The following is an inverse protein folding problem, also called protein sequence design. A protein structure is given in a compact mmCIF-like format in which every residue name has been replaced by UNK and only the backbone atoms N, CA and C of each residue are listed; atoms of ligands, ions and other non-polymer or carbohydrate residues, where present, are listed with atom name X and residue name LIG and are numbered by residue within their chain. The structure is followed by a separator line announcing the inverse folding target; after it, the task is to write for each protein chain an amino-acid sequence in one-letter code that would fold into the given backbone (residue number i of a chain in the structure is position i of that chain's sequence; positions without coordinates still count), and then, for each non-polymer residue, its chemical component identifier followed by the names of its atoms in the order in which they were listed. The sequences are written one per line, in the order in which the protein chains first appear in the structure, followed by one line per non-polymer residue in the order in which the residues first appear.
data_IF_559211543549
#
_entry.id   IF_559211543549
#
_cell.length_a   1.000
_cell.length_b   1.000
_cell.length_c   1.000
_cell.angle_alpha   90.00
_cell.angle_beta   90.00
_cell.angle_gamma   90.00
#
_symmetry.space_group_name_H-M   'P 1'
#
loop_
_entity.id
_entity.type
_entity.pdbx_description
1 polymer ?
#
# COMPACT_ATOMS: atom_id res chain seq x y z
N UNK A 1 -8.04 -3.74 18.78
CA UNK A 1 -8.51 -3.46 17.47
C UNK A 1 -9.77 -3.50 17.14
N UNK A 2 -9.99 -2.43 16.85
CA UNK A 2 -11.34 -2.99 15.75
C UNK A 2 -11.63 -3.17 14.69
N UNK A 3 -12.48 -4.52 14.23
CA UNK A 3 -12.14 -5.27 13.20
C UNK A 3 -13.95 -5.14 12.11
N UNK A 4 -13.19 -4.04 11.03
CA UNK A 4 -14.62 -4.25 10.14
C UNK A 4 -14.38 -5.19 9.31
N UNK A 5 -15.79 -5.96 9.22
CA UNK A 5 -16.06 -7.20 8.49
C UNK A 5 -17.24 -7.23 7.32
N UNK A 6 -17.03 -7.86 6.21
CA UNK A 6 -18.46 -8.27 5.62
C UNK A 6 -18.16 -9.47 4.74
N UNK A 7 -18.74 -9.77 3.90
CA UNK A 7 -18.34 -10.96 3.22
C UNK A 7 -17.03 -11.15 2.35
N UNK A 8 -16.74 -9.81 1.83
CA UNK A 8 -15.53 -9.51 1.15
C UNK A 8 -14.54 -8.40 1.94
N UNK A 9 -15.17 -8.38 3.15
CA UNK A 9 -13.83 -7.23 3.59
C UNK A 9 -13.47 -8.12 4.78
N UNK A 10 -12.43 -7.84 5.77
CA UNK A 10 -11.77 -8.51 6.68
C UNK A 10 -10.48 -7.57 7.09
N UNK A 11 -10.73 -6.11 8.15
CA UNK A 11 -9.92 -5.32 8.15
C UNK A 11 -9.15 -4.92 9.21
N UNK A 12 -8.32 -5.10 10.14
CA UNK A 12 -8.13 -4.59 11.14
C UNK A 12 -7.29 -3.17 11.31
N UNK A 13 -7.70 -2.59 12.58
CA UNK A 13 -7.71 -0.85 11.88
C UNK A 13 -7.31 -1.07 13.88
N UNK A 14 -6.15 -0.23 13.92
CA UNK A 14 -5.82 0.17 15.59
C UNK A 14 -6.38 0.93 16.12
N UNK A 15 -6.72 1.34 17.19
CA UNK A 15 -7.35 2.82 18.03
C UNK A 15 -6.89 3.62 17.67
N UNK A 16 -7.52 4.85 17.47
CA UNK A 16 -7.30 6.43 16.67
C UNK A 16 -6.51 6.15 15.63
N UNK A 17 -6.69 5.29 14.70
CA UNK A 17 -6.43 5.38 13.14
C UNK A 17 -7.84 5.50 12.33
N UNK A 18 -7.39 6.40 11.41
CA UNK A 18 -8.15 6.55 10.15
C UNK A 18 -9.04 5.72 9.00
N UNK A 19 -10.12 5.60 8.82
CA UNK A 19 -10.45 4.84 7.88
C UNK A 19 -10.96 5.41 6.92
N UNK A 20 -10.71 5.01 5.90
CA UNK A 20 -11.20 5.44 4.31
C UNK A 20 -12.67 5.40 4.03
N UNK A 21 -13.51 6.46 4.24
CA UNK A 21 -14.91 5.93 3.95
C UNK A 21 -15.69 6.75 2.82
N UNK A 22 -16.85 6.04 2.12
CA UNK A 22 -17.76 6.64 1.51
C UNK A 22 -18.58 7.56 2.42
N UNK A 23 -18.73 9.00 2.30
CA UNK A 23 -19.68 9.53 2.86
C UNK A 23 -21.66 8.87 2.54
N UNK A 24 -22.35 8.57 3.51
CA UNK A 24 -23.49 8.10 2.64
C UNK A 24 -24.82 9.18 1.91
N UNK A 25 -25.04 8.93 1.05
CA UNK A 25 -25.49 9.26 -0.38
C UNK A 25 -24.76 10.53 -0.88
N UNK A 26 -23.36 10.29 -0.84
CA UNK A 26 -22.69 11.04 -1.95
C UNK A 26 -21.45 10.19 -2.36
N UNK A 27 -21.27 11.04 -3.47
CA UNK A 27 -19.58 10.11 -4.10
C UNK A 27 -18.25 10.89 -2.84
N UNK A 28 -18.77 11.40 -2.21
CA UNK A 28 -17.38 12.06 -1.40
C UNK A 28 -16.55 10.64 -0.81
N UNK A 29 -15.94 10.74 -0.72
CA UNK A 29 -14.46 9.89 0.08
C UNK A 29 -13.86 10.40 0.92
N UNK A 30 -13.73 10.11 2.47
CA UNK A 30 -13.44 11.22 3.50
C UNK A 30 -12.65 10.35 4.47
N UNK A 31 -11.55 10.35 5.37
CA UNK A 31 -10.87 10.12 6.69
C UNK A 31 -11.06 9.92 7.87
N UNK A 32 -11.97 9.28 8.71
CA UNK A 32 -12.65 9.22 9.59
C UNK A 32 -11.87 8.12 11.07
N UNK A 33 -11.72 8.46 12.04
CA UNK A 33 -11.41 7.88 13.19
C UNK A 33 -12.25 7.14 13.35
N UNK A 34 -11.88 5.17 13.89
CA UNK A 34 -12.69 4.32 13.70
C UNK A 34 -13.81 4.55 14.87
N UNK A 35 -13.08 5.10 16.22
CA UNK A 35 -14.26 5.58 17.42
C UNK A 35 -15.25 5.98 16.85
N UNK A 36 -15.16 7.09 15.76
CA UNK A 36 -16.55 7.72 15.05
C UNK A 36 -17.21 6.83 14.23
N UNK A 37 -16.07 6.33 13.19
CA UNK A 37 -16.70 5.35 12.01
C UNK A 37 -17.87 3.96 12.97
N UNK A 38 -17.32 3.33 13.88
CA UNK A 38 -17.68 2.29 15.10
C UNK A 38 -19.48 3.07 15.47
N UNK A 39 -19.36 4.60 16.19
CA UNK A 39 -20.45 5.09 16.51
C UNK A 39 -21.70 5.03 15.19
N UNK A 40 -21.46 5.27 14.28
CA UNK A 40 -22.64 6.18 13.30
C UNK A 40 -23.73 4.84 13.31
N UNK A 41 -24.52 5.63 13.03
CA UNK A 41 -26.03 5.06 13.05
C UNK A 41 -26.30 4.65 11.19
N UNK A 42 -25.14 5.29 10.52
CA UNK A 42 -25.64 5.38 9.02
C UNK A 42 -24.92 4.32 8.37
N UNK A 43 -25.22 3.03 7.10
CA UNK A 43 -24.31 2.11 6.65
C UNK A 43 -22.99 2.86 6.33
N UNK A 44 -21.62 2.01 7.16
CA UNK A 44 -20.20 2.48 6.71
C UNK A 44 -20.07 1.95 5.24
N UNK A 45 -19.78 2.39 4.46
CA UNK A 45 -19.31 2.57 3.03
C UNK A 45 -17.93 2.35 3.34
N UNK A 46 -17.16 1.15 2.48
CA UNK A 46 -15.88 1.58 2.39
C UNK A 46 -15.55 1.27 0.95
N UNK A 47 -14.25 1.40 0.67
CA UNK A 47 -13.74 1.40 -0.91
C UNK A 47 -13.11 0.15 -0.69
N UNK A 48 -13.43 -1.21 -1.59
CA UNK A 48 -12.66 -2.12 -2.25
C UNK A 48 -11.42 -1.95 -3.01
N UNK A 49 -11.79 -0.53 -3.90
CA UNK A 49 -10.94 -0.57 -5.21
C UNK A 49 -10.81 0.69 -5.90
N UNK A 50 -9.67 1.31 -6.19
CA UNK A 50 -9.29 2.38 -6.56
C UNK A 50 -8.43 2.33 -7.78
N UNK A 51 -8.87 3.97 -8.71
CA UNK A 51 -8.11 3.92 -9.66
C UNK A 51 -6.23 3.87 -9.79
N UNK A 52 -6.06 3.24 -10.53
CA UNK A 52 -4.89 2.54 -10.98
C UNK A 52 -3.95 4.33 -12.56
N UNK A 53 -2.95 5.12 -11.07
CA UNK A 53 -2.97 6.56 -12.13
C UNK A 53 -2.02 6.46 -12.84
N UNK A 54 -1.51 4.79 -13.46
CA UNK A 54 -0.29 5.26 -14.03
C UNK A 54 -0.66 5.85 -15.68
N UNK A 55 0.75 6.15 -16.33
CA UNK A 55 0.22 6.05 -18.07
C UNK A 55 0.56 4.99 -18.11
N UNK A 56 0.26 4.95 -19.70
CA UNK A 56 0.50 3.78 -20.33
C UNK A 56 1.25 3.24 -20.79
N UNK A 57 1.70 1.75 -20.96
CA UNK A 57 3.13 1.01 -21.16
C UNK A 57 3.09 1.31 -22.36
N UNK A 58 4.54 0.55 -22.54
CA UNK A 58 4.91 1.08 -24.12
C UNK A 58 4.46 -0.46 -24.87
N UNK A 59 3.70 -1.41 -24.02
CA UNK A 59 3.70 -2.98 -24.72
C UNK A 59 2.00 -2.51 -25.47
N UNK A 60 2.42 -2.98 -26.34
CA UNK A 60 1.02 -3.19 -27.48
C UNK A 60 -0.21 -3.95 -26.79
N UNK A 61 -1.20 -3.37 -27.13
CA UNK A 61 -1.89 -4.44 -26.70
C UNK A 61 -2.48 -5.84 -27.17
N UNK A 62 -1.72 -6.16 -28.78
CA UNK A 62 -1.74 -7.47 -29.13
C UNK A 62 -0.84 -7.96 -27.54
N UNK A 63 0.23 -7.60 -27.81
CA UNK A 63 1.45 -8.00 -26.95
C UNK A 63 0.71 -8.75 -25.39
N UNK A 64 0.45 -7.58 -24.81
CA UNK A 64 -0.44 -8.02 -23.57
C UNK A 64 -1.33 -9.24 -23.71
N UNK A 65 -2.14 -9.19 -24.90
CA UNK A 65 -3.12 -10.35 -25.03
C UNK A 65 -2.19 -11.42 -25.21
N UNK A 66 -1.10 -11.86 -26.30
CA UNK A 66 -0.59 -12.73 -26.23
C UNK A 66 -0.04 -13.02 -25.39
N UNK A 67 0.86 -12.44 -24.42
CA UNK A 67 1.15 -12.92 -22.98
C UNK A 67 0.21 -13.37 -22.04
N UNK A 68 -0.89 -12.68 -22.12
CA UNK A 68 -2.01 -13.31 -21.42
C UNK A 68 -2.20 -14.69 -21.63
N UNK A 69 -2.53 -14.55 -22.92
CA UNK A 69 -2.71 -16.00 -23.65
C UNK A 69 -1.98 -17.27 -23.17
N UNK A 70 -0.37 -16.78 -23.18
CA UNK A 70 0.77 -17.65 -22.76
C UNK A 70 1.18 -18.43 -21.41
N UNK A 71 0.22 -17.43 -20.71
CA UNK A 71 0.12 -17.12 -18.94
C UNK A 71 -0.97 -18.54 -19.01
N UNK A 72 -2.04 -18.35 -19.16
CA UNK A 72 -3.24 -19.37 -18.65
C UNK A 72 -3.14 -20.68 -19.45
N UNK A 73 -3.06 -20.47 -20.94
CA UNK A 73 -2.93 -21.75 -21.68
C UNK A 73 -1.48 -22.26 -22.27
N UNK A 74 -0.42 -21.59 -21.81
CA UNK A 74 0.79 -21.90 -22.32
C UNK A 74 1.74 -23.09 -21.77
N UNK A 75 2.49 -24.00 -22.58
CA UNK A 75 3.34 -24.62 -21.56
C UNK A 75 4.76 -24.57 -22.43
N UNK A 76 5.73 -24.91 -21.42
CA UNK A 76 6.90 -24.99 -21.98
C UNK A 76 7.34 -26.87 -22.33
N UNK A 77 8.29 -27.14 -23.18
CA UNK A 77 8.89 -27.74 -23.59
C UNK A 77 10.22 -27.91 -23.14
N UNK A 78 10.13 -28.81 -22.01
CA UNK A 78 12.09 -29.08 -21.58
C UNK A 78 12.91 -29.16 -22.63
N UNK A 79 13.47 -28.95 -22.93
CA UNK A 79 14.89 -29.70 -23.37
C UNK A 79 15.18 -31.24 -22.70
N UNK A 80 15.98 -32.20 -23.79
CA UNK A 80 15.94 -33.42 -23.16
C UNK A 80 17.43 -33.86 -24.30
N UNK A 81 17.99 -34.90 -23.57
CA UNK A 81 19.50 -35.38 -24.06
C UNK A 81 19.35 -35.27 -25.96
N UNK A 82 18.06 -35.00 -26.59
CA UNK A 82 18.23 -35.20 -27.82
C UNK A 82 17.85 -33.86 -28.38
N UNK A 83 16.85 -32.72 -27.43
CA UNK A 83 16.56 -31.75 -28.01
C UNK A 83 16.96 -30.38 -26.77
N UNK A 84 17.57 -29.70 -27.58
CA UNK A 84 18.68 -28.50 -26.56
C UNK A 84 17.46 -27.28 -26.91
N UNK A 85 16.13 -27.30 -27.08
CA UNK A 85 15.06 -25.87 -27.44
C UNK A 85 14.00 -25.72 -26.34
N UNK A 86 13.96 -24.52 -25.18
CA UNK A 86 12.94 -24.49 -24.63
C UNK A 86 11.64 -23.84 -25.74
N UNK A 87 10.83 -25.32 -25.88
CA UNK A 87 9.45 -24.39 -26.83
C UNK A 87 8.47 -23.97 -25.97
N UNK A 88 7.77 -23.17 -26.56
CA UNK A 88 6.36 -22.77 -25.87
C UNK A 88 5.21 -23.43 -26.82
N UNK A 89 4.15 -23.87 -26.13
CA UNK A 89 2.92 -24.50 -26.78
C UNK A 89 1.83 -23.65 -26.15
N UNK A 90 0.82 -23.20 -26.75
CA UNK A 90 -0.34 -23.10 -26.52
C UNK A 90 -1.83 -23.91 -26.66
N UNK A 91 -2.25 -24.30 -25.49
CA UNK A 91 -3.56 -25.51 -25.88
C UNK A 91 -5.01 -24.46 -25.77
N UNK A 92 -5.93 -24.66 -26.38
CA UNK A 92 -7.10 -24.25 -26.29
C UNK A 92 -8.00 -25.12 -27.30
N UNK A 93 -9.67 -25.44 -26.69
CA UNK A 93 -10.70 -25.80 -27.11
C UNK A 93 -11.03 -25.21 -28.77
N UNK A 94 -11.05 -26.20 -29.61
CA UNK A 94 -11.37 -25.65 -30.96
C UNK A 94 -12.72 -26.14 -31.56
N UNK A 95 -13.69 -26.61 -30.53
CA UNK A 95 -14.88 -26.89 -30.57
C UNK A 95 -16.07 -25.99 -29.71
N UNK A 96 -15.47 -25.59 -29.03
CA UNK A 96 -16.36 -24.67 -27.70
C UNK A 96 -15.84 -23.16 -27.78
N UNK A 97 -14.48 -22.81 -28.11
CA UNK A 97 -14.37 -21.33 -28.02
C UNK A 97 -13.19 -21.35 -29.75
N UNK A 98 -14.37 -21.13 -30.81
CA UNK A 98 -13.35 -21.28 -32.02
C UNK A 98 -12.84 -19.69 -31.59
N UNK A 99 -13.11 -18.73 -31.47
CA UNK A 99 -13.00 -17.43 -31.17
C UNK A 99 -11.66 -16.69 -30.82
N UNK A 100 -11.03 -17.61 -29.81
CA UNK A 100 -10.47 -17.84 -28.43
C UNK A 100 -9.21 -18.36 -29.48
N UNK A 101 -9.40 -19.71 -30.04
CA UNK A 101 -8.15 -20.12 -30.54
C UNK A 101 -7.64 -19.11 -32.14
N UNK A 102 -8.68 -18.69 -32.51
CA UNK A 102 -8.90 -18.05 -33.43
C UNK A 102 -7.83 -16.64 -33.45
N UNK A 103 -8.26 -15.85 -32.61
CA UNK A 103 -7.79 -14.67 -31.27
C UNK A 103 -5.60 -15.25 -31.66
N UNK A 104 -5.97 -16.48 -30.63
CA UNK A 104 -4.17 -16.74 -30.52
C UNK A 104 -3.49 -16.28 -31.72
N UNK A 105 -4.12 -17.05 -33.14
CA UNK A 105 -3.80 -17.41 -34.33
C UNK A 105 -3.17 -15.72 -35.23
N UNK A 106 -4.51 -15.14 -34.44
CA UNK A 106 -4.45 -13.79 -35.75
C UNK A 106 -3.07 -12.94 -34.89
N UNK A 107 -2.98 -13.30 -33.39
CA UNK A 107 -1.87 -12.57 -32.40
C UNK A 107 -0.88 -13.16 -32.91
N UNK A 108 -0.49 -14.14 -33.19
CA UNK A 108 0.67 -14.92 -33.75
C UNK A 108 1.40 -14.71 -34.89
N UNK A 109 0.65 -14.18 -35.93
CA UNK A 109 0.41 -14.22 -37.65
C UNK A 109 1.43 -12.52 -37.13
N UNK A 110 0.57 -11.34 -36.47
CA UNK A 110 0.59 -10.30 -36.70
C UNK A 110 2.21 -9.79 -35.85
N UNK A 111 3.01 -11.20 -34.88
CA UNK A 111 4.10 -10.87 -34.52
C UNK A 111 5.33 -11.50 -35.51
N UNK A 112 4.55 -12.31 -36.25
CA UNK A 112 5.70 -12.81 -37.50
C UNK A 112 5.90 -14.19 -36.77
N UNK A 113 5.23 -14.50 -35.89
CA UNK A 113 5.60 -16.01 -35.33
C UNK A 113 5.01 -17.27 -35.47
N UNK A 114 6.44 -18.05 -35.89
CA UNK A 114 5.78 -19.60 -36.83
C UNK A 114 5.77 -20.52 -35.79
N UNK A 115 4.70 -20.93 -36.49
CA UNK A 115 3.98 -22.18 -35.24
C UNK A 115 3.30 -23.57 -36.03
N UNK A 116 3.29 -24.34 -35.84
CA UNK A 116 2.93 -25.48 -36.21
C UNK A 116 1.71 -26.14 -35.33
N UNK A 117 0.41 -26.73 -36.17
CA UNK A 117 -0.51 -26.47 -35.69
C UNK A 117 -1.04 -28.24 -35.63
N UNK A 118 -1.75 -29.10 -34.23
CA UNK A 118 -1.87 -29.65 -33.97
C UNK A 118 -2.98 -30.19 -33.69
N UNK A 119 -3.83 -31.40 -34.05
CA UNK A 119 -5.78 -31.29 -33.13
C UNK A 119 -5.36 -32.67 -32.43
N UNK A 120 -5.84 -32.86 -31.23
CA UNK A 120 -6.16 -33.81 -30.35
C UNK A 120 -7.28 -33.96 -29.82
N UNK A 121 -7.63 -35.56 -29.70
CA UNK A 121 -9.17 -35.40 -28.69
C UNK A 121 -8.49 -35.93 -27.42
N UNK A 122 -9.06 -34.40 -26.52
CA UNK A 122 -8.62 -35.16 -24.86
C UNK A 122 -9.87 -35.02 -24.32
N UNK A 123 -10.81 -35.80 -23.15
CA UNK A 123 -11.57 -36.45 -22.45
C UNK A 123 -13.01 -35.88 -23.32
N UNK A 124 -13.08 -36.34 -24.80
CA UNK A 124 -13.87 -36.54 -25.50
C UNK A 124 -14.53 -34.81 -26.28
N UNK A 125 -13.31 -34.21 -25.68
CA UNK A 125 -13.23 -32.81 -26.47
C UNK A 125 -12.08 -32.40 -27.53
N UNK A 126 -12.06 -32.03 -28.73
CA UNK A 126 -11.16 -31.62 -29.60
C UNK A 126 -10.17 -30.49 -29.37
N UNK A 127 -9.14 -30.27 -28.52
CA UNK A 127 -8.12 -29.65 -28.58
C UNK A 127 -6.97 -29.19 -29.66
N UNK A 128 -7.30 -28.00 -29.68
CA UNK A 128 -5.76 -27.27 -30.71
C UNK A 128 -4.57 -27.04 -30.07
N UNK A 129 -3.17 -27.28 -30.44
CA UNK A 129 -2.25 -26.84 -30.46
C UNK A 129 -1.47 -26.29 -31.01
N UNK A 130 -1.13 -25.21 -30.59
CA UNK A 130 -0.10 -24.18 -31.21
C UNK A 130 1.24 -24.09 -30.76
N UNK A 131 2.07 -24.68 -31.51
CA UNK A 131 3.76 -25.59 -31.39
C UNK A 131 4.41 -24.27 -31.87
N UNK A 132 4.70 -23.53 -30.78
CA UNK A 132 6.27 -22.46 -31.49
C UNK A 132 7.46 -23.16 -32.21
N UNK A 133 7.54 -22.69 -33.13
CA UNK A 133 9.37 -22.72 -33.63
C UNK A 133 10.28 -22.57 -32.22
N UNK A 134 11.41 -22.83 -32.52
CA UNK A 134 12.56 -22.17 -31.61
C UNK A 134 13.15 -20.72 -31.49
N UNK A 135 12.65 -20.26 -33.37
CA UNK A 135 13.15 -18.87 -33.11
C UNK A 135 11.98 -18.53 -32.51
N UNK A 136 10.86 -18.85 -32.69
CA UNK A 136 9.90 -18.04 -32.85
C UNK A 136 9.33 -17.98 -30.76
N UNK A 137 9.85 -19.51 -30.05
CA UNK A 137 9.64 -19.23 -28.80
C UNK A 137 10.77 -18.32 -27.86
N UNK A 138 12.05 -18.24 -28.51
CA UNK A 138 13.33 -17.36 -28.11
C UNK A 138 12.68 -15.81 -27.67
N UNK A 139 11.44 -15.44 -29.08
CA UNK A 139 11.45 -14.08 -28.79
C UNK A 139 10.18 -13.80 -27.47
N UNK A 140 9.68 -15.10 -27.25
CA UNK A 140 8.46 -15.09 -26.14
C UNK A 140 9.53 -15.08 -25.10
N UNK A 141 9.98 -15.70 -24.85
CA UNK A 141 11.15 -16.42 -23.79
C UNK A 141 12.11 -14.73 -23.32
N UNK A 142 11.88 -13.92 -24.27
CA UNK A 142 13.02 -12.72 -24.05
C UNK A 142 11.86 -11.69 -23.52
N UNK A 143 10.42 -11.92 -23.73
CA UNK A 143 9.42 -11.14 -23.46
C UNK A 143 9.24 -11.30 -21.62
N UNK A 144 9.18 -12.22 -20.96
CA UNK A 144 9.16 -12.94 -19.93
C UNK A 144 10.62 -12.70 -19.15
N UNK A 145 11.49 -12.76 -20.02
CA UNK A 145 12.70 -12.60 -19.59
C UNK A 145 13.25 -13.84 -18.90
N UNK A 146 12.98 -15.11 -19.04
CA UNK A 146 13.38 -16.58 -18.84
C UNK A 146 13.18 -17.56 -19.64
N UNK A 147 13.42 -18.59 -19.74
CA UNK A 147 13.25 -19.65 -20.75
C UNK A 147 12.21 -20.76 -19.82
N UNK A 148 12.49 -20.66 -18.36
CA UNK A 148 12.39 -21.82 -17.80
C UNK A 148 10.46 -21.79 -17.28
N UNK A 149 9.93 -20.89 -17.12
CA UNK A 149 9.09 -21.11 -16.58
C UNK A 149 8.16 -19.78 -17.74
N UNK A 150 6.62 -19.76 -18.05
CA UNK A 150 6.02 -18.94 -18.99
C UNK A 150 4.44 -18.95 -17.59
N UNK A 151 4.48 -19.58 -16.73
CA UNK A 151 3.50 -19.00 -15.93
C UNK A 151 3.62 -18.13 -14.57
N UNK A 152 3.54 -16.92 -14.69
CA UNK A 152 3.82 -16.09 -14.23
C UNK A 152 3.88 -15.15 -15.18
N UNK A 153 3.48 -13.95 -13.65
CA UNK A 153 3.19 -12.40 -15.04
C UNK A 153 4.34 -11.33 -14.61
N UNK A 154 5.14 -11.66 -15.57
CA UNK A 154 6.36 -10.97 -15.74
C UNK A 154 6.09 -9.36 -15.02
N UNK A 155 7.06 -8.68 -14.54
CA UNK A 155 7.35 -7.12 -14.47
C UNK A 155 6.31 -5.83 -15.01
N UNK A 156 7.00 -6.08 -16.61
CA UNK A 156 6.28 -5.39 -17.72
C UNK A 156 4.96 -5.17 -17.72
N UNK A 157 4.28 -6.50 -17.47
CA UNK A 157 2.56 -6.44 -17.14
C UNK A 157 2.32 -5.93 -15.83
N UNK A 158 3.13 -6.03 -15.00
CA UNK A 158 3.09 -5.90 -13.71
C UNK A 158 2.80 -4.22 -13.36
N UNK A 159 3.30 -3.34 -14.36
CA UNK A 159 3.51 -1.92 -14.47
C UNK A 159 2.48 -1.52 -15.15
N UNK A 160 1.54 -2.45 -15.76
CA UNK A 160 0.76 -1.06 -16.93
C UNK A 160 -0.52 -0.59 -15.96
N UNK A 161 -1.06 0.23 -17.40
CA UNK A 161 -1.81 1.24 -16.82
C UNK A 161 -3.47 0.54 -15.91
N UNK A 162 -4.14 1.25 -16.12
CA UNK A 162 -5.49 0.31 -15.46
C UNK A 162 -6.05 -0.23 -16.73
N UNK A 163 -6.38 0.21 -17.80
CA UNK A 163 -6.96 -0.49 -19.59
C UNK A 163 -6.44 -1.66 -19.68
N UNK A 164 -5.07 -1.34 -20.09
CA UNK A 164 -3.98 -2.11 -20.46
C UNK A 164 -4.62 -3.35 -19.63
N UNK A 165 -4.38 -3.07 -18.14
CA UNK A 165 -4.18 -4.56 -17.24
C UNK A 165 -5.84 -4.79 -17.31
N UNK A 166 -6.84 -4.10 -17.64
CA UNK A 166 -8.10 -5.24 -17.50
C UNK A 166 -7.81 -5.66 -19.57
N UNK A 167 -7.48 -5.27 -19.87
CA UNK A 167 -7.00 -6.36 -21.13
C UNK A 167 -6.67 -7.28 -21.17
N UNK A 168 -5.11 -7.12 -19.78
CA UNK A 168 -4.96 -8.56 -19.58
C UNK A 168 -5.64 -9.48 -19.00
N UNK A 169 -6.63 -8.56 -17.76
CA UNK A 169 -7.24 -10.01 -17.06
C UNK A 169 -8.49 -9.97 -17.71
N UNK A 170 -8.98 -9.52 -18.71
CA UNK A 170 -10.23 -9.40 -19.23
C UNK A 170 -9.87 -10.94 -20.40
N UNK A 171 -8.66 -11.40 -21.24
CA UNK A 171 -7.87 -12.05 -22.32
C UNK A 171 -7.35 -13.14 -20.86
N UNK A 172 -6.96 -13.40 -19.94
CA UNK A 172 -6.59 -14.27 -19.00
C UNK A 172 -7.61 -15.11 -18.44
N UNK A 173 -8.62 -14.37 -18.19
CA UNK A 173 -9.83 -14.88 -18.02
C UNK A 173 -11.17 -15.55 -19.25
N UNK A 174 -10.72 -15.35 -20.34
CA UNK A 174 -11.06 -16.24 -21.54
C UNK A 174 -10.39 -17.32 -21.90
N UNK A 175 -9.07 -17.72 -20.84
CA UNK A 175 -8.50 -19.20 -20.88
C UNK A 175 -8.61 -19.93 -19.64
N UNK A 176 -8.54 -19.21 -18.30
CA UNK A 176 -8.39 -19.99 -17.16
C UNK A 176 -9.28 -19.32 -16.50
N UNK A 177 -10.23 -18.20 -16.88
CA UNK A 177 -11.39 -18.31 -16.15
C UNK A 177 -12.92 -18.58 -16.19
N UNK A 178 -13.42 -19.10 -14.92
CA UNK A 178 -15.11 -19.45 -14.64
C UNK A 178 -15.96 -18.33 -14.37
N UNK A 179 -17.08 -18.48 -15.39
CA UNK A 179 -18.51 -17.32 -14.86
C UNK A 179 -17.89 -15.95 -15.46
N UNK A 180 -16.33 -15.69 -15.76
CA UNK A 180 -16.34 -14.59 -16.09
C UNK A 180 -15.11 -13.84 -15.01
N UNK A 181 -15.32 -14.39 -14.03
CA UNK A 181 -14.90 -13.53 -12.79
C UNK A 181 -14.23 -14.21 -11.83
N UNK A 182 -14.09 -15.55 -11.68
CA UNK A 182 -13.22 -16.40 -11.08
C UNK A 182 -12.31 -16.98 -11.72
N UNK A 183 -11.08 -17.50 -10.94
CA UNK A 183 -9.80 -17.65 -11.61
C UNK A 183 -9.20 -18.55 -10.08
N UNK A 184 -9.06 -20.27 -11.18
CA UNK A 184 -8.60 -21.17 -9.78
C UNK A 184 -7.05 -21.55 -10.01
N UNK A 185 -6.39 -21.26 -9.12
CA UNK A 185 -4.98 -22.09 -9.40
C UNK A 185 -4.19 -22.92 -8.15
N UNK A 186 -3.15 -23.69 -8.20
CA UNK A 186 -2.54 -24.25 -7.31
C UNK A 186 -0.71 -23.58 -7.03
N UNK A 187 -1.09 -22.30 -8.08
CA UNK A 187 0.15 -22.38 -7.57
C UNK A 187 0.40 -20.42 -6.78
N UNK A 188 0.71 -20.53 -5.55
CA UNK A 188 0.99 -19.06 -5.30
C UNK A 188 1.32 -18.14 -5.24
N UNK A 189 2.65 -18.30 -6.26
CA UNK A 189 2.86 -17.01 -6.72
C UNK A 189 2.17 -16.38 -7.49
N UNK A 190 1.74 -16.73 -8.46
CA UNK A 190 0.59 -16.84 -10.06
C UNK A 190 -0.47 -15.78 -8.90
N UNK A 191 -0.76 -16.63 -8.15
CA UNK A 191 -2.07 -16.40 -7.29
C UNK A 191 -1.58 -14.31 -6.96
N UNK A 192 -0.36 -14.50 -6.61
CA UNK A 192 -0.28 -13.30 -6.02
C UNK A 192 -0.35 -11.97 -7.21
N UNK A 193 0.23 -12.25 -7.76
CA UNK A 193 0.76 -11.54 -9.27
C UNK A 193 -0.82 -11.33 -9.87
N UNK A 194 -1.84 -12.01 -9.92
CA UNK A 194 -3.13 -12.24 -10.48
C UNK A 194 -3.78 -11.28 -9.23
N UNK A 195 -3.71 -11.37 -8.27
CA UNK A 195 -3.99 -10.45 -6.96
C UNK A 195 -3.58 -9.02 -7.30
N UNK A 196 -2.65 -8.31 -7.47
CA UNK A 196 -1.81 -7.65 -7.68
C UNK A 196 -2.61 -6.62 -9.19
N UNK A 197 -2.64 -7.32 -10.44
CA UNK A 197 -3.17 -7.18 -11.29
C UNK A 197 -4.88 -6.57 -11.49
N UNK A 198 -5.39 -7.63 -10.38
CA UNK A 198 -6.61 -7.35 -10.57
C UNK A 198 -6.84 -5.81 -9.77
N UNK A 199 -5.80 -5.54 -9.10
CA UNK A 199 -5.69 -4.43 -8.00
C UNK A 199 -5.70 -3.70 -9.28
N UNK A 200 -4.43 -3.35 -10.12
CA UNK A 200 -3.99 -2.26 -11.24
C UNK A 200 -5.29 -2.37 -12.27
N UNK A 201 -6.63 -3.14 -12.20
CA UNK A 201 -7.19 -2.62 -13.10
C UNK A 201 -8.55 -1.70 -12.83
N UNK A 202 -8.27 -1.43 -11.16
CA UNK A 202 -8.90 -0.74 -10.21
C UNK A 202 -10.31 -1.88 -9.71
N UNK A 203 -10.08 -3.06 -9.41
CA UNK A 203 -11.18 -4.13 -8.71
C UNK A 203 -10.81 -4.37 -7.97
N UNK A 204 -12.12 -5.30 -6.82
CA UNK A 204 -11.55 -5.90 -5.62
C UNK A 204 -11.29 -7.07 -5.78
N UNK A 205 -10.95 -8.20 -5.07
CA UNK A 205 -10.59 -9.46 -5.23
C UNK A 205 -11.20 -10.48 -3.59
N UNK A 206 -11.47 -11.73 -3.34
CA UNK A 206 -11.58 -12.45 -2.31
C UNK A 206 -10.93 -13.63 -2.90
N UNK A 207 -10.07 -14.11 -1.91
CA UNK A 207 -9.28 -15.56 -2.17
C UNK A 207 -10.08 -16.97 -1.22
N UNK A 208 -10.67 -17.99 -1.98
CA UNK A 208 -10.54 -18.67 -0.98
C UNK A 208 -9.38 -20.11 -1.17
N UNK A 209 -9.71 -20.85 0.05
CA UNK A 209 -8.90 -21.91 -0.21
C UNK A 209 -9.49 -23.09 -0.41
N UNK A 210 -9.35 -23.97 -0.81
CA UNK A 210 -10.13 -24.96 -1.44
C UNK A 210 -9.46 -26.63 -1.03
N UNK A 211 -9.60 -27.35 -0.16
CA UNK A 211 -8.66 -29.06 -0.27
C UNK A 211 -8.94 -29.14 -1.58
N UNK A 212 -8.29 -29.98 -2.94
CA UNK A 212 -8.40 -30.43 -3.97
C UNK A 212 -9.60 -31.77 -3.48
N UNK A 213 -10.38 -32.12 -5.10
CA UNK A 213 -11.56 -33.46 -4.66
C UNK A 213 -10.86 -34.42 -5.46
N UNK A 214 -9.48 -33.81 -6.44
CA UNK A 214 -8.36 -34.98 -6.68
C UNK A 214 -7.21 -34.61 -6.62
N UNK A 215 -6.06 -34.81 -6.46
CA UNK A 215 -4.69 -34.39 -6.03
C UNK A 215 -4.46 -34.15 -4.66
N UNK A 216 -3.34 -33.16 -4.09
CA UNK A 216 -2.63 -33.18 -2.70
C UNK A 216 -2.43 -31.53 -2.84
N UNK A 217 -2.40 -30.84 -4.15
CA UNK A 217 -2.03 -29.29 -3.65
C UNK A 217 -3.44 -28.84 -3.63
N UNK A 218 -3.37 -27.55 -2.69
CA UNK A 218 -4.52 -26.37 -2.47
C UNK A 218 -4.74 -25.63 -3.46
N UNK A 219 -6.01 -25.61 -3.74
CA UNK A 219 -6.69 -24.98 -4.55
C UNK A 219 -6.86 -23.36 -4.21
N UNK A 220 -6.15 -22.68 -4.56
CA UNK A 220 -6.91 -21.00 -4.29
C UNK A 220 -7.61 -20.80 -5.60
N UNK A 221 -9.07 -19.95 -5.17
CA UNK A 221 -10.33 -19.59 -5.78
C UNK A 221 -10.42 -18.29 -5.51
N UNK A 222 -9.39 -17.76 -6.62
CA UNK A 222 -9.59 -15.86 -6.87
C UNK A 222 -11.13 -15.82 -7.65
N UNK A 223 -11.67 -14.48 -6.72
CA UNK A 223 -12.78 -14.06 -6.62
C UNK A 223 -12.57 -12.48 -7.23
N UNK A 224 -12.90 -11.95 -8.88
CA UNK A 224 -13.19 -10.81 -8.54
C UNK A 224 -14.16 -9.85 -8.60
N UNK A 225 -14.24 -8.60 -8.03
CA UNK A 225 -14.82 -7.77 -7.40
C UNK A 225 -15.06 -6.04 -8.06
N UNK A 226 -16.23 -6.19 -8.95
CA UNK A 226 -16.05 -5.15 -9.93
C UNK A 226 -16.56 -4.07 -9.38
N UNK A 227 -17.32 -4.07 -8.19
CA UNK A 227 -18.11 -2.47 -7.61
C UNK A 227 -16.82 -2.20 -6.87
N UNK A 228 -16.47 -0.72 -6.29
CA UNK A 228 -15.53 0.19 -5.71
C UNK A 228 -15.86 0.00 -4.74
N UNK A 229 -17.13 -0.21 -4.30
CA UNK A 229 -17.56 0.29 -2.70
C UNK A 229 -18.06 -0.86 -2.46
N UNK A 230 -18.27 -1.37 -1.00
CA UNK A 230 -18.85 -2.10 0.02
C UNK A 230 -19.18 -1.95 1.40
N UNK A 231 -20.50 -2.45 1.64
CA UNK A 231 -20.78 -2.12 3.22
C UNK A 231 -20.56 -3.29 4.38
N UNK A 232 -19.60 -2.65 5.41
CA UNK A 232 -19.54 -3.30 6.28
C UNK A 232 -20.91 -4.04 7.24
N UNK A 233 -21.06 -4.81 7.28
CA UNK A 233 -21.59 -5.60 7.89
C UNK A 233 -21.74 -5.47 9.96
N UNK A 234 -20.56 -5.45 9.97
CA UNK A 234 -19.77 -5.88 11.33
C UNK A 234 -18.83 -4.89 12.10
N UNK A 235 -18.97 -4.05 13.30
CA UNK A 235 -18.01 -3.75 13.54
C UNK A 235 -17.49 -3.95 14.98
N UNK A 236 -16.69 -4.98 15.57
CA UNK A 236 -16.46 -5.63 16.35
C UNK A 236 -14.40 -5.29 16.98
N UNK A 237 -14.86 -5.13 18.58
CA UNK A 237 -13.36 -4.72 19.41
C UNK A 237 -12.80 -6.34 19.10
N UNK A 238 -11.42 -6.08 19.28
CA UNK A 238 -11.03 -7.88 19.27
C UNK A 238 -9.34 -7.61 20.00
N UNK A 239 -9.10 -8.09 20.63
CA UNK A 239 -8.09 -8.32 21.34
C UNK A 239 -6.99 -8.83 20.06
N UNK A 240 -5.92 -7.84 20.18
CA UNK A 240 -4.66 -8.18 19.09
C UNK A 240 -3.34 -8.23 19.34
N UNK A 241 -2.59 -9.06 19.44
CA UNK A 241 -1.34 -9.36 19.87
C UNK A 241 -0.13 -9.60 18.92
N UNK A 242 -0.32 -9.43 17.98
CA UNK A 242 0.49 -9.35 16.62
C UNK A 242 0.95 -8.15 16.01
N UNK A 243 1.66 -8.32 14.77
CA UNK A 243 2.52 -7.27 14.30
C UNK A 243 1.75 -6.16 14.47
N UNK A 244 1.91 -4.76 14.28
CA UNK A 244 1.32 -3.72 14.03
C UNK A 244 2.24 -3.10 12.58
N UNK A 245 1.82 -3.28 11.60
CA UNK A 245 2.87 -2.23 10.56
C UNK A 245 2.16 -1.01 9.92
N UNK A 246 2.88 -0.09 10.23
CA UNK A 246 2.69 1.25 9.66
C UNK A 246 2.99 2.16 8.66
N UNK A 247 3.21 1.64 6.94
CA UNK A 247 3.62 2.31 6.09
C UNK A 247 3.22 3.29 5.81
N UNK A 248 4.81 4.15 5.45
CA UNK A 248 4.19 5.54 4.73
C UNK A 248 4.28 5.78 3.56
N UNK A 249 3.26 6.21 3.15
CA UNK A 249 2.64 6.65 1.80
C UNK A 249 2.44 8.07 1.27
N UNK A 250 2.86 8.31 0.51
CA UNK A 250 2.51 9.89 -0.14
C UNK A 250 0.83 10.31 -0.13
N UNK A 251 0.02 9.14 -0.43
CA UNK A 251 -1.26 9.51 -0.39
C UNK A 251 -2.30 9.23 0.89
N UNK A 252 -1.03 8.93 2.31
CA UNK A 252 -1.65 8.25 3.50
C UNK A 252 -2.65 7.45 3.37
N UNK A 253 -2.37 6.30 2.37
CA UNK A 253 -3.20 5.23 2.01
C UNK A 253 -2.47 4.22 1.13
N UNK A 254 -3.10 2.90 1.74
CA UNK A 254 -2.63 1.58 1.52
C UNK A 254 -3.36 0.65 1.25
N UNK A 255 -2.77 -0.30 -0.05
CA UNK A 255 -4.04 -1.40 -0.51
C UNK A 255 -3.38 -2.68 0.05
N UNK A 256 -3.76 -2.93 1.20
CA UNK A 256 -3.16 -4.13 1.77
C UNK A 256 -4.55 -5.49 1.51
N UNK A 257 -4.10 -6.95 2.01
CA UNK A 257 -4.62 -7.86 1.88
C UNK A 257 -4.84 -8.81 3.18
N UNK A 258 -6.01 -9.18 3.54
CA UNK A 258 -6.27 -9.97 4.57
C UNK A 258 -7.28 -11.11 4.67
N UNK A 259 -6.63 -12.16 5.16
CA UNK A 259 -7.29 -13.54 4.85
C UNK A 259 -8.30 -13.48 3.30
N UNK A 260 -7.54 -13.73 2.73
CA UNK A 260 -7.56 -13.29 1.06
C UNK A 260 -8.56 -12.15 0.97
N UNK A 261 -9.15 -11.06 1.36
CA UNK A 261 -9.69 -10.25 1.09
C UNK A 261 -8.91 -8.59 0.83
N UNK A 262 -8.89 -8.00 -0.18
CA UNK A 262 -8.45 -7.17 -0.19
C UNK A 262 -8.87 -5.65 0.48
N UNK A 263 -8.32 -4.59 0.97
CA UNK A 263 -8.69 -3.35 2.08
C UNK A 263 -7.82 -2.27 1.60
N UNK A 264 -8.77 -1.33 1.67
CA UNK A 264 -7.75 0.34 1.53
C UNK A 264 -7.96 1.02 2.57
N UNK A 265 -6.47 0.88 3.63
CA UNK A 265 -6.89 1.42 4.45
C UNK A 265 -5.61 2.73 4.90
N UNK A 266 -6.27 3.47 5.77
CA UNK A 266 -5.35 4.97 6.08
C UNK A 266 -4.00 4.64 6.32
N UNK A 267 -3.37 6.15 6.49
CA UNK A 267 -1.85 5.66 7.27
C UNK A 267 -2.14 6.77 8.42
N UNK A 268 -1.38 6.63 9.43
CA UNK A 268 -1.43 7.80 10.27
C UNK A 268 -0.69 8.91 9.60
N UNK A 269 -1.02 9.93 10.25
CA UNK A 269 -0.54 11.66 9.87
C UNK A 269 0.84 11.46 10.24
N UNK A 270 1.76 12.39 9.31
CA UNK A 270 2.97 13.24 9.60
C UNK A 270 2.83 13.54 10.72
N UNK A 271 3.37 13.49 11.95
CA UNK A 271 2.75 14.00 13.34
C UNK A 271 4.51 14.58 14.03
N UNK A 272 4.73 15.56 14.00
CA UNK A 272 5.92 16.26 14.98
C UNK A 272 5.17 17.07 16.15
N UNK A 273 6.64 17.03 17.06
CA UNK A 273 6.70 17.62 17.87
C UNK A 273 8.07 17.94 18.05
N UNK A 274 8.10 19.36 18.74
CA UNK A 274 9.13 20.18 18.74
C UNK A 274 9.51 20.90 20.64
N UNK A 275 10.04 20.12 20.94
CA UNK A 275 11.03 20.22 22.33
C UNK A 275 11.71 20.82 22.46
N UNK A 276 11.88 22.42 23.13
CA UNK A 276 12.40 23.18 23.91
C UNK A 276 12.98 22.80 25.01
N UNK A 277 14.43 22.59 25.09
CA UNK A 277 15.15 21.55 26.08
C UNK A 277 15.31 23.12 27.22
N UNK A 278 14.77 24.17 26.95
CA UNK A 278 14.99 25.27 28.39
C UNK A 278 13.65 26.06 27.98
N UNK A 279 12.97 26.55 29.02
CA UNK A 279 11.77 27.37 29.06
C UNK A 279 11.46 28.29 28.09
N UNK A 280 10.87 28.82 27.43
CA UNK A 280 11.21 29.69 26.48
C UNK A 280 10.91 31.06 27.01
N UNK A 281 11.68 32.06 26.98
CA UNK A 281 11.18 33.13 27.62
C UNK A 281 10.11 33.92 27.85
N UNK A 282 9.04 33.45 26.66
CA UNK A 282 7.99 34.65 26.88
C UNK A 282 6.82 33.24 27.60
N UNK A 283 6.99 32.46 28.53
CA UNK A 283 6.69 31.41 29.18
C UNK A 283 6.99 32.00 30.47
N UNK A 284 8.48 32.09 30.58
CA UNK A 284 9.17 31.74 32.27
C UNK A 284 8.17 32.49 33.15
N UNK A 285 7.97 33.39 32.66
CA UNK A 285 6.78 34.35 33.68
C UNK A 285 5.43 33.90 34.04
N UNK A 286 4.44 32.96 32.99
CA UNK A 286 3.22 32.66 32.71
C UNK A 286 3.13 31.59 34.06
N UNK A 287 1.97 31.80 34.73
CA UNK A 287 1.42 30.59 35.72
C UNK A 287 1.59 29.15 34.70
N UNK A 288 1.72 28.36 35.71
CA UNK A 288 1.38 27.01 35.14
C UNK A 288 -0.09 26.50 35.01
N UNK A 289 -0.75 26.09 33.86
CA UNK A 289 -1.83 25.82 34.25
C UNK A 289 -2.01 23.78 33.99
N UNK A 290 -3.39 23.54 35.53
CA UNK A 290 -3.31 22.10 35.61
C UNK A 290 -4.65 22.63 35.54
N UNK A 291 -5.45 21.43 34.79
CA UNK A 291 -7.13 21.41 34.44
C UNK A 291 -7.49 22.45 34.17
N UNK A 292 -6.59 23.51 33.34
CA UNK A 292 -7.83 24.39 33.00
C UNK A 292 -7.17 25.90 33.78
N UNK A 293 -7.02 25.82 35.13
CA UNK A 293 -6.89 26.83 36.00
C UNK A 293 -5.28 27.24 36.39
N UNK A 294 -4.83 28.36 36.04
CA UNK A 294 -3.81 28.87 36.85
C UNK A 294 -3.46 28.62 38.41
N UNK A 295 -1.89 28.13 38.41
CA UNK A 295 -1.49 28.06 39.52
C UNK A 295 -0.44 29.04 40.02
N UNK A 296 0.20 29.23 41.06
CA UNK A 296 1.13 29.90 41.96
C UNK A 296 2.37 30.33 41.19
N UNK A 297 3.20 29.15 40.89
CA UNK A 297 4.01 28.97 40.02
C UNK A 297 3.82 29.24 38.76
N UNK A 298 5.10 29.69 38.33
CA UNK A 298 5.11 29.70 36.89
C UNK A 298 6.20 28.91 36.17
N UNK A 299 5.98 28.79 34.84
CA UNK A 299 6.78 28.02 34.17
C UNK A 299 8.27 27.82 33.99
N UNK A 300 8.85 28.97 34.41
CA UNK A 300 10.02 29.58 34.92
C UNK A 300 10.79 28.76 36.03
N UNK A 301 10.19 28.27 36.82
CA UNK A 301 10.02 26.97 38.39
C UNK A 301 10.27 25.54 37.34
N UNK A 302 10.14 25.51 36.45
CA UNK A 302 10.30 23.74 36.42
C UNK A 302 11.09 23.27 35.40
N UNK A 303 12.26 23.87 35.02
CA UNK A 303 12.93 23.28 34.44
C UNK A 303 13.52 22.40 34.20
N UNK A 304 13.48 21.28 35.69
CA UNK A 304 14.06 20.29 36.26
C UNK A 304 13.01 19.01 35.55
N UNK A 305 11.41 19.46 35.79
CA UNK A 305 10.53 18.89 35.24
C UNK A 305 10.58 18.55 33.39
N UNK A 306 11.03 19.80 32.97
CA UNK A 306 11.15 19.21 31.20
C UNK A 306 12.49 18.68 31.04
N UNK A 307 13.50 18.62 32.14
CA UNK A 307 14.48 18.16 32.21
C UNK A 307 14.43 16.46 31.74
N UNK A 308 13.50 16.15 33.06
CA UNK A 308 12.85 14.73 33.46
C UNK A 308 11.98 14.18 31.82
N UNK A 309 11.45 14.83 31.57
CA UNK A 309 10.28 14.89 30.75
C UNK A 309 11.23 14.18 29.44
N UNK A 310 12.29 15.16 28.81
CA UNK A 310 12.90 14.87 27.56
C UNK A 310 13.83 14.13 27.66
N UNK A 311 14.30 13.67 29.22
CA UNK A 311 14.90 12.48 29.10
C UNK A 311 13.99 11.19 29.29
N UNK A 312 13.59 10.73 29.73
CA UNK A 312 12.40 9.79 29.77
C UNK A 312 11.75 9.59 28.33
N UNK A 313 11.42 10.89 27.36
CA UNK A 313 11.30 10.94 25.87
C UNK A 313 12.36 10.47 25.11
N UNK A 314 13.36 10.71 25.75
CA UNK A 314 14.69 10.06 24.76
C UNK A 314 14.95 8.15 25.18
N UNK A 315 14.45 7.74 26.38
CA UNK A 315 14.53 6.57 26.38
C UNK A 315 13.46 5.81 25.85
N UNK A 316 12.16 6.34 25.68
CA UNK A 316 10.84 5.36 25.13
C UNK A 316 11.59 5.67 23.88
N UNK A 317 12.08 6.53 23.20
CA UNK A 317 12.57 6.74 21.88
C UNK A 317 13.35 5.58 21.46
N UNK A 318 14.30 5.49 22.57
CA UNK A 318 15.68 4.44 22.09
C UNK A 318 15.02 3.03 22.45
N UNK A 319 14.11 2.59 23.13
CA UNK A 319 13.90 1.41 23.03
C UNK A 319 12.65 1.00 22.45
N UNK A 320 12.14 1.74 21.51
CA UNK A 320 11.40 1.63 20.67
C UNK A 320 9.70 1.12 20.45
N UNK A 321 9.30 0.66 19.32
CA UNK A 321 8.35 -0.01 19.68
C UNK A 321 8.18 -1.47 20.47
N UNK A 322 7.03 -2.18 20.19
CA UNK A 322 7.15 -3.59 20.94
C UNK A 322 8.14 -4.05 20.76
N UNK A 323 9.04 -4.48 19.34
CA UNK A 323 10.14 -5.11 18.51
C UNK A 323 11.40 -4.37 18.67
N UNK A 324 11.36 -3.19 19.47
CA UNK A 324 12.39 -2.44 19.56
C UNK A 324 13.13 -1.70 18.06
N UNK A 325 12.02 -1.38 17.28
CA UNK A 325 11.85 -0.44 16.30
C UNK A 325 11.41 0.81 16.76
N UNK A 326 12.55 1.70 15.75
CA UNK A 326 11.73 3.09 15.85
C UNK A 326 10.72 4.07 15.59
N UNK A 327 10.48 4.34 16.51
CA UNK A 327 9.13 5.13 16.32
C UNK A 327 8.95 5.99 15.28
N UNK A 328 8.04 5.70 14.08
CA UNK A 328 7.60 6.60 12.89
C UNK A 328 7.35 7.91 13.49
N UNK A 329 6.51 7.92 14.44
CA UNK A 329 5.89 9.22 14.35
C UNK A 329 5.47 9.17 16.15
N UNK A 330 4.83 10.74 16.86
CA UNK A 330 5.48 12.05 16.44
C UNK A 330 7.20 11.61 15.95
N UNK A 331 7.90 12.61 15.11
CA UNK A 331 9.38 12.93 14.78
C UNK A 331 9.37 13.67 15.69
N UNK A 332 10.69 14.03 17.02
CA UNK A 332 10.84 14.56 17.48
C UNK A 332 11.97 15.97 16.37
N UNK A 333 11.78 16.98 17.31
CA UNK A 333 12.55 17.95 16.64
C UNK A 333 12.78 19.12 17.82
N UNK A 334 14.32 19.27 17.74
CA UNK A 334 15.31 19.96 19.00
C UNK A 334 15.63 21.15 18.09
N UNK A 335 15.59 22.07 18.85
CA UNK A 335 16.15 23.47 18.53
C UNK A 335 17.47 23.28 18.69
N UNK A 336 18.44 23.82 18.23
CA UNK A 336 20.02 24.33 18.13
C UNK A 336 20.03 25.37 18.34
N UNK A 337 20.31 26.10 19.06
CA UNK A 337 20.71 28.34 19.72
C UNK A 337 22.34 28.04 19.28
N UNK A 338 22.56 29.56 19.79
CA UNK A 338 23.94 29.49 19.79
C UNK A 338 24.77 29.50 21.11
N UNK A 339 23.39 29.14 22.26
CA UNK A 339 23.76 28.87 23.24
C UNK A 339 23.18 27.68 23.59
N UNK A 340 23.36 26.54 22.98
CA UNK A 340 22.88 25.24 23.11
C UNK A 340 23.95 24.21 24.21
N UNK A 341 23.28 24.02 25.45
CA UNK A 341 24.43 23.40 25.85
C UNK A 341 25.08 22.30 25.22
N UNK A 342 25.59 21.92 24.75
CA UNK A 342 26.36 20.37 23.98
C UNK A 342 26.50 19.53 24.96
N UNK A 343 27.07 20.18 26.37
CA UNK A 343 27.44 19.05 27.27
C UNK A 343 26.55 18.80 28.46
N UNK A 344 24.72 19.02 28.11
CA UNK A 344 23.85 18.69 29.26
C UNK A 344 23.76 17.05 29.15
N UNK A 345 23.71 16.97 30.42
CA UNK A 345 23.49 14.89 30.83
C UNK A 345 22.30 14.61 30.43
N UNK A 346 20.87 15.65 30.24
CA UNK A 346 19.97 14.79 30.18
C UNK A 346 19.74 14.49 28.29
N UNK A 347 20.63 14.96 27.44
CA UNK A 347 20.61 14.88 26.22
C UNK A 347 21.16 14.08 25.86
N UNK A 348 22.21 12.33 26.90
CA UNK A 348 22.91 11.52 25.83
C UNK A 348 22.08 10.79 25.90
N UNK A 349 20.68 10.60 26.40
CA UNK A 349 19.55 9.40 25.44
C UNK A 349 18.94 10.08 23.89
N UNK A 350 19.15 11.16 23.88
CA UNK A 350 18.72 12.03 22.68
C UNK A 350 20.37 11.77 21.42
N UNK A 351 21.05 11.63 21.75
CA UNK A 351 22.36 11.59 20.98
C UNK A 351 22.08 9.93 20.70
N UNK A 352 21.96 9.02 21.71
CA UNK A 352 21.42 7.28 21.44
C UNK A 352 20.78 7.42 20.57
N UNK A 353 19.36 8.06 20.76
CA UNK A 353 18.39 7.71 19.87
C UNK A 353 19.31 8.44 18.34
N UNK A 354 19.48 9.48 18.08
CA UNK A 354 20.74 10.14 16.76
C UNK A 354 20.98 9.32 16.35
N UNK A 355 22.54 8.27 17.20
CA UNK A 355 22.81 7.18 16.59
C UNK A 355 22.69 6.08 15.94
N UNK A 356 21.41 5.79 16.67
CA UNK A 356 20.95 4.25 16.56
C UNK A 356 20.05 4.70 15.19
N UNK A 357 19.24 5.66 15.28
CA UNK A 357 17.71 5.43 14.49
C UNK A 357 17.91 7.28 13.69
N UNK A 358 18.67 7.82 13.43
CA UNK A 358 18.64 9.15 13.01
C UNK A 358 17.24 9.77 13.40
N UNK A 359 16.41 9.92 14.59
CA UNK A 359 16.29 10.98 14.95
C UNK A 359 16.62 11.82 16.44
N UNK A 360 16.51 12.46 16.69
CA UNK A 360 15.44 13.26 16.21
C UNK A 360 15.93 14.33 15.15
N UNK A 361 14.86 15.07 14.83
CA UNK A 361 15.69 16.30 13.52
C UNK A 361 15.81 17.67 14.20
N UNK A 362 17.05 18.05 13.54
CA UNK A 362 17.43 19.30 14.34
C UNK A 362 17.23 20.30 13.42
N UNK A 363 16.63 21.39 14.29
CA UNK A 363 16.19 22.96 13.67
C UNK A 363 17.45 23.83 14.34
N UNK A 364 18.47 23.58 13.24
CA UNK A 364 19.52 24.78 13.14
C UNK A 364 18.93 26.35 13.60
N UNK A 365 19.31 26.84 13.97
CA UNK A 365 19.15 28.50 14.30
C UNK A 365 20.63 28.62 14.78
N UNK A 366 21.80 28.17 14.87
CA UNK A 366 23.16 28.74 15.54
C UNK A 366 23.31 29.82 14.05
N UNK A 367 23.45 29.61 12.94
CA UNK A 367 23.89 30.52 11.79
C UNK A 367 22.47 31.09 11.10
N UNK A 368 21.66 31.80 12.06
CA UNK A 368 20.59 32.12 11.61
C UNK A 368 20.09 33.20 12.29
N UNK A 369 19.48 34.50 11.84
CA UNK A 369 19.19 35.44 12.59
C UNK A 369 17.64 35.65 13.23
N UNK A 370 16.75 34.45 13.01
CA UNK A 370 16.00 33.70 13.61
C UNK A 370 16.03 33.47 15.18
N UNK A 371 15.14 33.77 16.04
CA UNK A 371 15.45 33.27 17.23
C UNK A 371 14.12 31.98 17.09
N UNK A 372 14.13 31.03 18.05
CA UNK A 372 12.95 29.57 18.18
C UNK A 372 11.99 30.22 18.19
N UNK A 373 11.41 31.34 18.60
CA UNK A 373 9.87 31.85 19.26
C UNK A 373 9.38 32.66 17.72
N UNK A 374 9.96 32.84 16.32
CA UNK A 374 10.13 33.31 15.13
C UNK A 374 9.36 32.53 14.93
N UNK A 375 9.45 30.95 14.92
CA UNK A 375 8.90 29.98 14.11
C UNK A 375 8.16 29.23 14.76
N UNK A 376 6.78 28.90 14.70
CA UNK A 376 6.04 27.74 15.04
C UNK A 376 5.85 26.26 14.17
N UNK A 377 5.97 25.44 14.64
CA UNK A 377 6.44 23.90 13.94
C UNK A 377 5.46 24.11 12.78
N UNK A 378 6.20 23.71 11.36
CA UNK A 378 5.70 23.21 10.55
C UNK A 378 6.72 22.37 9.99
N UNK A 379 6.57 21.02 9.19
CA UNK A 379 8.06 20.04 8.31
C UNK A 379 8.71 20.75 7.81
N UNK A 380 9.79 20.05 7.65
CA UNK A 380 11.36 20.69 6.90
C UNK A 380 11.22 21.26 5.48
N UNK A 381 9.93 21.69 5.10
CA UNK A 381 9.03 22.55 3.80
C UNK A 381 8.26 23.51 4.14
N UNK A 382 7.68 23.81 5.41
CA UNK A 382 7.21 24.68 5.50
C UNK A 382 7.65 25.65 7.09
N UNK A 383 7.62 26.96 6.98
CA UNK A 383 8.11 27.51 8.05
C UNK A 383 7.55 28.79 8.34
N UNK A 384 6.35 28.75 8.97
CA UNK A 384 5.45 30.42 9.44
C UNK A 384 6.18 31.33 10.39
N UNK A 385 6.79 32.24 9.57
CA UNK A 385 6.89 33.62 10.25
C UNK A 385 6.10 34.30 11.21
N UNK A 386 6.18 34.04 12.58
CA UNK A 386 4.99 34.73 13.40
C UNK A 386 5.46 36.45 13.20
N UNK A 387 6.39 36.86 12.71
CA UNK A 387 6.81 38.12 12.43
C UNK A 387 5.80 38.34 11.58
N UNK A 388 5.44 37.69 9.94
CA UNK A 388 5.07 38.32 9.28
C UNK A 388 3.27 38.21 9.21
N UNK A 389 2.91 37.14 10.32
CA UNK A 389 1.73 37.02 10.96
C UNK A 389 0.88 37.93 11.79
N UNK A 390 1.98 38.64 12.90
CA UNK A 390 1.44 39.84 13.23
C UNK A 390 1.09 40.78 12.10
N UNK A 391 1.95 40.82 11.19
CA UNK A 391 1.46 41.97 10.00
C UNK A 391 -0.29 41.58 9.92
N UNK A 392 -0.93 40.81 9.44
CA UNK A 392 -1.75 40.56 8.49
C UNK A 392 -3.22 40.16 9.38
N UNK A 393 -3.35 40.84 10.83
CA UNK A 393 -4.30 40.60 11.59
C UNK A 393 -5.59 41.61 11.36
N UNK A 394 -5.72 41.52 10.34
CA UNK A 394 -6.93 42.29 9.73
C UNK A 394 -8.09 41.30 8.88
N UNK A 395 -8.09 39.83 9.09
CA UNK A 395 -8.75 39.15 8.86
C UNK A 395 -9.11 38.00 7.58
N UNK A 396 -8.44 36.46 8.15
CA UNK A 396 -8.87 35.70 7.17
C UNK A 396 -8.72 34.23 8.18
N UNK A 397 -7.75 33.95 9.05
CA UNK A 397 -7.76 32.86 9.90
C UNK A 397 -8.23 33.35 11.21
N UNK A 398 -9.07 33.35 12.03
CA UNK A 398 -9.35 33.40 13.09
C UNK A 398 -8.96 32.37 14.54
N UNK A 399 -7.18 32.86 14.60
CA UNK A 399 -7.40 32.36 16.44
C UNK A 399 -6.04 33.21 16.68
N UNK A 400 -5.94 34.07 17.54
CA UNK A 400 -4.71 35.06 18.12
C UNK A 400 -3.90 33.76 18.98
N UNK A 401 -2.69 34.26 19.30
CA UNK A 401 -2.02 33.46 20.50
C UNK A 401 -2.53 34.13 22.09
N UNK A 402 -3.51 35.09 21.93
CA UNK A 402 -4.06 34.75 23.80
C UNK A 402 -5.03 34.60 23.83
N UNK A 403 -6.05 33.77 22.79
CA UNK A 403 -7.34 33.34 23.35
C UNK A 403 -7.30 31.92 23.17
#
# INVERSE_FOLDING_TARGET
MYNLRNRIQDQLISPGHRVVRKVFNTDKYILEDIEKVARLKSPVIIPVAGKNPRRRNSLSDEQIKLMAWIISEGTIERPTKYRCCYRVSIYQSVSGEKENFQEIKKLLDHFGLKYYEYESASLGKNVGRLRLTAESSKKIHEWFGTKENVHFIPDSLLKLDQEQSRLFLETYLRGDGFEGCKITTTDFELLGDLQQMVVNCGYGFTVMQRKPTIGKKTLYVLRIIKHADTYITKIEKVDYGGIIWCPHTKNETVIARRNGKVFITGNTPFSNITLDLVIPEMMKKEPVIIGGEPQKKTYGEFQEEINIFNKALGEVYIEGDAQGRVFSFPIPTINITKDFDWKNPYLENLWEATRKYGIPYFSNFVNSDMKPEDVRSMCCRLRLSNKELYKKGGGLFGANPLT
#
